data_IF_812847990898
#
_entry.id   IF_812847990898
#
_cell.length_a   1.000
_cell.length_b   1.000
_cell.length_c   1.000
_cell.angle_alpha   90.00
_cell.angle_beta   90.00
_cell.angle_gamma   90.00
#
_symmetry.space_group_name_H-M   'P 1'
#
loop_
_entity.id
_entity.type
_entity.pdbx_description
1 polymer ?
#
# COMPACT_ATOMS: atom_id res chain seq x y z
N UNK A 1 -8.27 -38.17 2.47
CA UNK A 1 -8.00 -36.86 2.18
C UNK A 1 -7.03 -35.90 2.84
N UNK A 2 -6.87 -35.09 1.66
CA UNK A 2 -5.46 -34.34 2.14
C UNK A 2 -6.13 -33.10 2.53
N UNK A 3 -5.62 -32.51 3.64
CA UNK A 3 -5.73 -31.41 4.13
C UNK A 3 -5.41 -30.36 3.39
N UNK A 4 -6.15 -29.69 2.75
CA UNK A 4 -6.23 -28.31 1.75
C UNK A 4 -4.27 -27.72 2.42
N UNK A 5 -3.47 -27.49 1.59
CA UNK A 5 -1.75 -26.91 1.49
C UNK A 5 -2.50 -25.44 2.27
N UNK A 6 -1.94 -24.89 3.45
CA UNK A 6 -2.23 -23.34 3.52
C UNK A 6 -1.95 -22.52 2.32
N UNK A 7 -1.41 -22.90 1.66
CA UNK A 7 -1.26 -21.82 0.38
C UNK A 7 -2.44 -21.69 -0.77
N UNK A 8 -3.31 -22.63 -0.59
CA UNK A 8 -4.61 -22.63 -1.51
C UNK A 8 -5.43 -21.72 -0.91
N UNK A 9 -5.50 -21.36 0.14
CA UNK A 9 -6.56 -20.29 0.94
C UNK A 9 -6.17 -18.99 1.10
N UNK A 10 -4.63 -18.54 0.31
CA UNK A 10 -4.52 -17.50 0.58
C UNK A 10 -4.15 -16.35 -0.51
N UNK A 11 -4.72 -15.22 -0.34
CA UNK A 11 -5.23 -14.35 -1.62
C UNK A 11 -3.62 -13.63 -2.54
N UNK A 12 -2.79 -14.01 -1.58
CA UNK A 12 -1.40 -12.70 -2.30
C UNK A 12 -0.06 -14.44 -2.14
N UNK A 13 0.31 -14.22 -3.55
CA UNK A 13 1.04 -15.30 -3.08
C UNK A 13 2.76 -15.09 -3.16
N UNK A 14 3.63 -15.68 -2.50
CA UNK A 14 4.31 -15.11 -2.52
C UNK A 14 5.78 -15.19 -3.69
N UNK A 15 5.35 -16.02 -5.02
CA UNK A 15 6.10 -16.04 -6.34
C UNK A 15 5.27 -14.50 -6.92
N UNK A 16 4.47 -13.89 -6.28
CA UNK A 16 3.94 -12.86 -7.08
C UNK A 16 4.34 -11.97 -7.06
N UNK A 17 5.27 -11.52 -5.86
CA UNK A 17 6.13 -10.56 -5.48
C UNK A 17 7.53 -10.90 -6.18
N UNK A 18 8.16 -9.67 -6.80
CA UNK A 18 9.08 -9.75 -7.55
C UNK A 18 10.42 -9.25 -6.20
N UNK A 19 11.72 -9.73 -6.56
CA UNK A 19 12.78 -9.10 -5.40
C UNK A 19 13.68 -8.70 -6.67
N UNK A 20 13.72 -7.57 -5.87
CA UNK A 20 14.38 -6.22 -5.84
C UNK A 20 15.94 -6.66 -5.28
N UNK A 21 17.27 -6.95 -6.16
CA UNK A 21 18.15 -7.88 -6.30
C UNK A 21 19.18 -5.86 -5.90
N UNK A 22 19.13 -5.24 -6.61
CA UNK A 22 19.73 -3.76 -6.57
C UNK A 22 20.17 -3.04 -4.91
N UNK A 23 20.91 -3.23 -4.40
CA UNK A 23 21.33 -2.75 -3.09
C UNK A 23 20.58 -1.05 -3.03
N UNK A 24 20.58 -0.33 -4.02
CA UNK A 24 19.95 0.70 -4.15
C UNK A 24 18.63 0.92 -4.38
N UNK A 25 17.44 1.27 -3.54
CA UNK A 25 15.94 1.57 -4.37
C UNK A 25 16.06 2.27 -6.15
N UNK A 26 15.18 1.90 -7.23
CA UNK A 26 14.89 2.85 -8.04
C UNK A 26 14.36 4.55 -8.02
N UNK A 27 15.00 5.20 -8.68
CA UNK A 27 14.54 6.34 -8.99
C UNK A 27 13.07 6.07 -8.59
N UNK A 28 12.52 6.76 -8.15
CA UNK A 28 10.77 6.68 -8.11
C UNK A 28 10.07 8.06 -8.00
N UNK A 29 8.95 8.23 -9.21
CA UNK A 29 8.01 9.43 -9.81
C UNK A 29 6.67 9.45 -8.89
N UNK A 30 6.81 9.07 -7.85
CA UNK A 30 5.90 9.24 -6.41
C UNK A 30 6.00 8.17 -5.72
N UNK A 31 5.91 8.63 -4.30
CA UNK A 31 6.41 8.25 -3.03
C UNK A 31 5.13 8.60 -1.93
N UNK A 32 4.95 7.44 -1.43
CA UNK A 32 3.83 7.27 -0.21
C UNK A 32 3.82 6.26 0.90
N UNK A 33 3.60 6.95 2.09
CA UNK A 33 3.55 6.39 2.85
C UNK A 33 1.98 6.07 3.41
N UNK A 34 1.67 4.76 3.92
CA UNK A 34 0.80 4.36 4.51
C UNK A 34 0.80 3.64 5.89
N UNK A 35 0.13 4.39 6.31
CA UNK A 35 -0.02 4.32 7.98
C UNK A 35 -1.94 3.62 8.71
N UNK A 36 -1.55 2.26 9.31
CA UNK A 36 -2.41 2.21 9.77
C UNK A 36 -2.40 1.93 11.43
N UNK A 37 -3.14 2.97 12.29
CA UNK A 37 -2.40 3.92 13.64
C UNK A 37 -3.28 3.05 14.91
N UNK A 38 -2.55 2.12 15.67
CA UNK A 38 -3.24 2.24 17.11
C UNK A 38 -2.72 2.61 17.85
N UNK A 39 -3.17 3.44 19.03
CA UNK A 39 -2.45 3.92 20.26
C UNK A 39 -3.60 3.60 21.29
N UNK A 40 -3.12 3.25 22.52
CA UNK A 40 -4.27 3.14 23.57
C UNK A 40 -2.73 3.36 24.81
N UNK A 41 -3.84 3.46 25.64
CA UNK A 41 -3.31 4.27 27.30
C UNK A 41 -2.94 2.30 28.24
N UNK A 42 -3.55 1.09 27.51
CA UNK A 42 -3.41 0.19 27.63
C UNK A 42 -2.51 -1.04 27.44
N UNK A 43 -1.86 -1.77 28.31
CA UNK A 43 -0.76 -2.66 28.09
C UNK A 43 -0.54 -3.60 27.03
N UNK A 44 -2.39 -3.84 26.78
CA UNK A 44 -2.97 -4.61 25.51
C UNK A 44 -3.08 -3.67 23.92
N UNK A 45 -2.06 -2.87 23.87
CA UNK A 45 -2.55 -1.78 22.28
C UNK A 45 -2.22 -2.32 21.23
N UNK A 46 -3.14 -2.63 20.17
CA UNK A 46 -3.02 -3.48 19.26
C UNK A 46 -1.16 -2.48 18.19
N UNK A 47 -1.12 -3.08 17.52
CA UNK A 47 -0.20 -2.52 15.86
C UNK A 47 -0.27 -1.18 15.84
N UNK A 48 0.71 -0.50 15.96
CA UNK A 48 0.75 0.82 14.55
C UNK A 48 1.58 -0.14 13.71
N UNK A 49 1.60 0.31 12.05
CA UNK A 49 2.25 -0.03 11.24
C UNK A 49 2.15 0.97 9.78
N UNK A 50 3.16 0.68 9.48
CA UNK A 50 3.76 1.95 8.14
C UNK A 50 4.72 1.37 6.99
N UNK A 51 4.09 1.21 6.22
CA UNK A 51 4.46 0.93 4.83
C UNK A 51 5.30 2.10 3.94
N UNK A 52 5.84 2.52 3.46
CA UNK A 52 6.41 3.54 2.27
C UNK A 52 6.40 2.48 0.97
N UNK A 53 5.86 3.51 -0.15
CA UNK A 53 5.72 2.68 -1.71
C UNK A 53 6.26 3.72 -2.54
N UNK A 54 7.18 3.40 -3.51
CA UNK A 54 7.15 4.18 -4.56
C UNK A 54 6.94 3.44 -5.78
N UNK A 55 6.82 4.39 -6.53
CA UNK A 55 6.17 4.35 -8.16
C UNK A 55 7.50 4.42 -9.25
N UNK A 56 7.62 3.30 -9.86
CA UNK A 56 9.03 3.48 -10.51
C UNK A 56 8.77 2.84 -12.03
N UNK A 57 9.17 3.45 -13.11
CA UNK A 57 9.07 2.79 -14.80
C UNK A 57 10.42 2.31 -15.02
N UNK A 58 10.36 0.70 -15.38
CA UNK A 58 12.03 0.58 -16.01
C UNK A 58 11.67 0.31 -17.53
N UNK A 59 12.82 1.14 -18.06
CA UNK A 59 12.20 1.61 -19.47
C UNK A 59 11.10 2.43 -19.99
N UNK A 60 10.34 1.19 -21.17
CA UNK A 60 9.51 1.55 -21.28
C UNK A 60 8.09 0.68 -20.79
N UNK A 61 8.40 0.12 -20.31
CA UNK A 61 8.01 -0.73 -19.11
C UNK A 61 6.41 0.00 -18.35
N UNK A 62 5.10 -0.59 -17.95
CA UNK A 62 4.19 -0.01 -17.27
C UNK A 62 5.03 0.25 -16.14
N UNK A 63 4.13 1.49 -15.81
CA UNK A 63 4.77 1.72 -14.03
C UNK A 63 4.35 0.51 -12.95
N UNK A 64 5.63 0.26 -12.32
CA UNK A 64 5.84 -0.34 -11.42
C UNK A 64 5.74 0.07 -9.64
N UNK A 65 5.63 -0.79 -9.02
CA UNK A 65 5.56 -0.46 -7.35
C UNK A 65 6.64 -1.46 -6.18
N UNK A 66 7.38 -0.53 -5.67
CA UNK A 66 8.13 -0.99 -4.61
C UNK A 66 8.03 -0.50 -3.44
N UNK A 67 8.30 -1.31 -2.29
CA UNK A 67 8.17 -1.51 -1.08
C UNK A 67 9.72 -1.42 -0.93
N UNK A 68 9.94 0.06 -0.28
CA UNK A 68 10.94 0.90 0.08
C UNK A 68 11.35 1.32 1.69
N UNK A 69 9.88 0.42 2.53
CA UNK A 69 10.29 0.92 4.04
C UNK A 69 9.52 0.26 4.17
N UNK A 70 9.34 -0.69 5.79
CA UNK A 70 8.11 -0.82 6.69
C UNK A 70 8.79 -0.73 8.17
N UNK A 71 7.77 -0.70 9.32
CA UNK A 71 8.04 -0.50 10.30
C UNK A 71 6.60 -0.71 10.93
N UNK A 72 6.60 -1.81 11.65
CA UNK A 72 5.27 -2.36 13.12
C UNK A 72 6.14 -2.09 14.27
N UNK A 73 5.12 -1.68 15.10
CA UNK A 73 5.53 -1.64 16.80
C UNK A 73 4.05 -1.32 17.26
N UNK A 74 4.36 -1.32 19.10
CA UNK A 74 3.28 -0.69 19.91
C UNK A 74 3.59 0.54 20.22
N UNK A 75 3.62 1.34 19.76
CA UNK A 75 3.72 2.90 20.17
C UNK A 75 2.68 4.04 20.71
N UNK A 76 3.30 4.54 21.69
CA UNK A 76 2.42 5.57 22.92
C UNK A 76 2.37 6.35 21.54
N UNK A 77 1.19 7.46 21.89
CA UNK A 77 1.22 8.88 20.54
C UNK A 77 2.52 9.85 20.68
N UNK A 78 2.99 9.71 22.06
CA UNK A 78 4.36 10.82 21.39
C UNK A 78 5.31 10.13 20.63
N UNK A 79 5.57 8.73 20.69
CA UNK A 79 6.72 8.07 20.12
C UNK A 79 5.87 7.53 18.63
N UNK A 80 4.45 7.87 18.46
CA UNK A 80 4.49 7.26 17.00
C UNK A 80 4.36 8.64 16.15
N UNK A 81 3.87 10.12 16.65
CA UNK A 81 3.98 11.64 16.18
C UNK A 81 5.56 11.35 15.82
N UNK A 82 6.77 11.47 16.73
CA UNK A 82 8.32 11.07 16.40
C UNK A 82 8.79 10.24 14.84
N UNK A 83 7.51 9.06 15.07
CA UNK A 83 8.07 8.62 14.01
C UNK A 83 7.75 8.69 12.73
N UNK A 84 6.51 9.10 13.04
CA UNK A 84 5.58 9.59 11.67
C UNK A 84 6.68 11.22 10.60
N UNK A 85 7.23 12.15 11.72
CA UNK A 85 7.82 12.86 11.47
C UNK A 85 9.49 12.37 10.84
N UNK A 86 10.07 11.35 11.46
CA UNK A 86 11.01 10.53 10.64
C UNK A 86 10.67 9.96 9.94
N UNK A 87 9.95 9.27 9.67
CA UNK A 87 9.68 8.30 8.39
C UNK A 87 9.48 9.44 7.69
N UNK A 88 8.79 10.59 7.21
CA UNK A 88 8.28 11.62 6.10
C UNK A 88 10.37 12.02 6.06
N UNK A 89 11.21 12.72 7.17
CA UNK A 89 11.94 12.61 6.57
C UNK A 89 13.22 11.94 5.89
N UNK A 90 13.03 10.56 6.37
CA UNK A 90 13.60 9.36 5.96
C UNK A 90 13.35 9.15 3.78
N UNK A 91 12.28 9.73 3.75
CA UNK A 91 11.69 9.04 2.51
C UNK A 91 11.06 10.47 1.47
N UNK A 92 10.92 10.94 2.34
CA UNK A 92 10.38 12.54 1.75
C UNK A 92 9.12 11.92 0.61
N UNK A 93 8.10 11.78 1.40
CA UNK A 93 6.85 10.98 0.55
C UNK A 93 6.05 12.38 0.13
N UNK A 94 6.01 12.27 -1.40
CA UNK A 94 4.37 12.70 -1.89
C UNK A 94 3.29 13.29 -1.42
N UNK A 95 3.26 12.00 -0.43
CA UNK A 95 1.74 11.73 0.14
C UNK A 95 1.89 10.84 1.29
N UNK A 96 1.24 11.09 2.31
CA UNK A 96 1.07 10.59 3.60
C UNK A 96 -0.16 10.19 3.93
N UNK A 97 -0.80 8.76 3.39
CA UNK A 97 -2.20 7.74 4.11
C UNK A 97 -1.95 7.90 5.51
N UNK A 98 -3.35 8.02 5.88
CA UNK A 98 -3.22 7.63 7.72
C UNK A 98 -4.94 7.22 7.49
N UNK A 99 -5.07 6.19 8.31
CA UNK A 99 -6.60 5.54 8.05
C UNK A 99 -7.43 6.67 9.20
N UNK A 100 -8.59 6.88 9.11
CA UNK A 100 -9.46 8.30 9.61
C UNK A 100 -10.38 6.86 10.32
N UNK A 101 -9.44 6.69 11.57
CA UNK A 101 -10.35 6.00 12.75
C UNK A 101 -10.00 6.51 14.32
N UNK A 102 -10.47 6.48 15.34
CA UNK A 102 -10.25 7.34 16.42
C UNK A 102 -8.37 7.78 16.48
N UNK A 103 -8.07 6.89 16.48
CA UNK A 103 -6.15 6.36 17.00
C UNK A 103 -6.07 7.58 15.72
N UNK A 104 -5.95 7.28 14.39
CA UNK A 104 -5.44 8.53 13.41
C UNK A 104 -5.90 9.75 13.45
N UNK A 105 -7.01 10.09 13.83
CA UNK A 105 -7.42 11.48 14.05
C UNK A 105 -6.75 12.57 14.23
N UNK A 106 -6.08 12.07 15.42
CA UNK A 106 -4.98 12.97 16.71
C UNK A 106 -3.98 13.29 15.90
N UNK A 107 -3.35 12.16 15.07
CA UNK A 107 -2.23 12.14 14.54
C UNK A 107 -2.34 12.68 12.94
N UNK A 108 -3.28 12.84 12.84
CA UNK A 108 -3.89 13.40 11.31
C UNK A 108 -3.72 15.31 11.68
N UNK A 109 -4.30 15.25 12.59
CA UNK A 109 -4.42 16.78 12.97
C UNK A 109 -3.08 17.49 13.42
N UNK A 110 -2.55 16.44 14.19
CA UNK A 110 -0.80 17.36 14.60
C UNK A 110 0.16 17.27 13.42
N UNK A 111 -0.03 16.07 12.78
CA UNK A 111 0.94 16.14 11.27
C UNK A 111 0.52 17.18 10.50
N UNK A 112 -0.94 17.66 10.37
CA UNK A 112 -1.39 18.59 9.08
C UNK A 112 -0.85 20.16 9.56
N UNK A 113 -0.47 20.36 10.87
CA UNK A 113 -0.09 21.69 11.53
C UNK A 113 1.65 21.95 11.21
N UNK A 114 2.02 20.88 10.91
CA UNK A 114 3.96 21.09 10.74
C UNK A 114 3.77 20.94 9.10
N UNK A 115 2.97 21.15 8.22
CA UNK A 115 2.92 20.94 6.71
C UNK A 115 3.33 19.92 5.86
N UNK A 116 2.32 18.78 6.50
CA UNK A 116 3.03 17.37 5.97
C UNK A 116 1.86 17.02 5.16
N UNK A 117 2.22 16.31 3.99
CA UNK A 117 1.17 16.23 2.93
C UNK A 117 0.58 15.06 3.75
N UNK A 118 -0.20 15.39 4.38
CA UNK A 118 -1.49 14.38 4.76
C UNK A 118 -2.96 14.12 4.07
N UNK A 119 -2.98 13.17 3.89
CA UNK A 119 -4.31 12.62 3.48
C UNK A 119 -4.96 11.21 3.99
N UNK A 120 -6.49 11.53 4.74
CA UNK A 120 -7.07 10.70 5.18
C UNK A 120 -7.50 9.69 4.26
N UNK A 121 -7.53 8.36 5.37
CA UNK A 121 -8.22 7.17 3.92
C UNK A 121 -9.43 6.64 4.63
N UNK A 122 -9.95 6.49 4.01
CA UNK A 122 -11.52 5.80 4.40
C UNK A 122 -11.95 4.49 3.79
N UNK A 123 -11.39 3.34 4.52
CA UNK A 123 -11.98 2.08 3.60
C UNK A 123 -13.82 2.44 3.41
N UNK A 124 -13.92 1.99 2.17
CA UNK A 124 -14.98 1.53 1.49
C UNK A 124 -15.29 -0.17 1.51
N UNK A 125 -14.64 -0.69 1.62
CA UNK A 125 -15.11 -2.41 1.79
C UNK A 125 -14.11 -2.94 3.10
N UNK A 126 -14.45 -3.73 3.40
CA UNK A 126 -13.97 -5.11 4.04
C UNK A 126 -12.42 -5.33 3.61
N UNK A 127 -11.72 -5.98 4.78
CA UNK A 127 -10.26 -6.61 4.56
C UNK A 127 -10.12 -7.22 3.43
N UNK A 128 -10.72 -8.23 3.03
CA UNK A 128 -10.77 -8.88 2.36
C UNK A 128 -11.11 -8.77 0.66
N UNK A 129 -11.97 -7.96 0.59
CA UNK A 129 -12.63 -7.55 -0.71
C UNK A 129 -11.54 -6.44 -1.25
N UNK A 130 -10.69 -5.86 -0.03
CA UNK A 130 -9.69 -4.72 -0.21
C UNK A 130 -8.44 -5.69 -0.89
N UNK A 131 -8.35 -6.78 -0.16
CA UNK A 131 -7.11 -7.70 -0.62
C UNK A 131 -6.99 -8.00 -2.20
N UNK A 132 -8.56 -8.71 -2.44
CA UNK A 132 -8.90 -8.97 -3.43
C UNK A 132 -8.53 -8.04 -4.72
N UNK A 133 -8.69 -6.89 -4.18
CA UNK A 133 -8.70 -5.62 -5.21
C UNK A 133 -7.15 -5.64 -6.08
N UNK A 134 -6.16 -5.68 -5.27
CA UNK A 134 -4.87 -5.66 -5.25
C UNK A 134 -4.55 -6.71 -5.94
N UNK A 135 -5.12 -7.76 -6.13
CA UNK A 135 -4.62 -9.02 -6.55
C UNK A 135 -3.46 -9.06 -7.79
N UNK A 136 -4.34 -7.98 -8.97
CA UNK A 136 -4.30 -8.38 -9.92
C UNK A 136 -2.81 -7.30 -10.39
N UNK A 137 -2.67 -6.46 -9.26
CA UNK A 137 -0.95 -5.69 -9.42
C UNK A 137 0.03 -7.02 -8.87
N UNK A 138 -0.45 -7.98 -8.27
CA UNK A 138 1.09 -8.91 -7.92
C UNK A 138 0.89 -9.73 -8.85
N UNK A 139 -0.31 -10.49 -9.32
CA UNK A 139 -0.24 -11.66 -10.47
C UNK A 139 0.29 -11.07 -11.54
N UNK A 140 0.29 -9.85 -12.04
CA UNK A 140 1.10 -9.08 -12.99
C UNK A 140 2.59 -8.80 -12.86
N UNK A 141 2.94 -9.72 -11.72
CA UNK A 141 4.14 -9.14 -11.35
C UNK A 141 5.28 -7.70 -10.78
N UNK A 142 4.20 -6.85 -10.59
CA UNK A 142 4.40 -5.20 -10.88
C UNK A 142 4.68 -4.93 -8.74
N UNK A 143 4.74 -5.80 -8.67
CA UNK A 143 5.44 -5.73 -7.15
C UNK A 143 6.46 -6.03 -6.77
N UNK A 144 7.66 -5.24 -6.39
CA UNK A 144 8.67 -5.31 -6.46
C UNK A 144 8.60 -4.84 -4.14
N UNK A 145 9.87 -6.05 -3.89
CA UNK A 145 10.34 -5.42 -2.26
C UNK A 145 11.77 -6.21 -1.98
N UNK A 146 12.78 -5.56 -1.50
CA UNK A 146 14.09 -5.90 -1.33
C UNK A 146 14.37 -7.50 -0.54
N UNK A 147 14.15 -8.49 -0.68
CA UNK A 147 13.97 -9.88 -0.10
C UNK A 147 15.11 -9.77 0.87
N UNK A 148 15.80 -9.28 0.58
CA UNK A 148 16.94 -9.23 1.48
C UNK A 148 17.28 -8.64 2.43
N UNK A 149 15.87 -7.77 3.03
CA UNK A 149 15.91 -7.05 4.30
C UNK A 149 14.86 -7.57 4.66
N UNK A 150 14.99 -7.96 6.13
CA UNK A 150 14.22 -8.48 7.11
C UNK A 150 12.95 -7.42 6.98
N UNK A 151 12.82 -6.43 7.33
CA UNK A 151 11.32 -5.74 7.43
C UNK A 151 10.57 -6.08 6.03
N UNK A 152 11.19 -6.73 4.83
CA UNK A 152 10.54 -6.38 4.24
C UNK A 152 9.79 -7.77 3.52
N UNK A 153 10.39 -8.74 4.16
CA UNK A 153 10.05 -10.49 4.59
C UNK A 153 8.85 -10.72 5.29
N UNK A 154 9.32 -9.25 6.72
CA UNK A 154 7.95 -9.43 7.47
C UNK A 154 6.67 -9.22 6.81
N UNK A 155 6.52 -8.02 6.00
CA UNK A 155 5.65 -7.41 5.09
C UNK A 155 5.43 -8.75 4.25
N UNK A 156 5.97 -9.07 3.20
CA UNK A 156 5.92 -10.45 2.19
C UNK A 156 4.82 -11.53 2.91
N UNK A 157 5.62 -11.62 4.56
CA UNK A 157 5.12 -13.30 4.71
C UNK A 157 3.75 -12.57 5.71
N UNK A 158 3.13 -11.73 6.14
CA UNK A 158 2.02 -10.97 6.48
C UNK A 158 1.01 -11.19 5.17
N UNK A 159 1.77 -10.59 4.28
CA UNK A 159 0.46 -10.24 3.29
C UNK A 159 0.40 -11.64 2.91
N UNK A 160 1.03 -12.48 2.66
CA UNK A 160 1.04 -14.25 1.61
C UNK A 160 0.00 -14.57 2.92
N UNK A 161 0.49 -14.78 4.27
CA UNK A 161 -0.63 -15.49 5.37
C UNK A 161 -1.98 -15.06 5.52
N UNK A 162 -2.49 -13.82 4.87
CA UNK A 162 -3.81 -13.19 5.08
C UNK A 162 -5.02 -14.24 3.72
N UNK A 163 -5.52 -14.31 4.89
CA UNK A 163 -6.47 -14.34 5.58
C UNK A 163 -6.36 -14.87 6.86
N UNK A 164 -5.67 -16.21 7.11
CA UNK A 164 -5.51 -16.83 7.86
C UNK A 164 -4.98 -16.78 9.00
N UNK A 165 -3.91 -15.46 8.91
CA UNK A 165 -2.45 -15.26 9.71
C UNK A 165 -3.05 -14.34 11.14
N UNK A 166 -2.25 -14.21 11.89
CA UNK A 166 -2.45 -13.52 13.36
C UNK A 166 -2.48 -12.57 13.53
N UNK A 167 -1.98 -11.78 12.05
CA UNK A 167 -1.87 -10.48 11.94
C UNK A 167 -1.77 -9.54 10.46
N UNK A 168 -2.28 -9.17 10.66
CA UNK A 168 -2.99 -8.05 9.50
C UNK A 168 -2.77 -6.95 9.69
N UNK A 169 -2.17 -5.79 10.27
CA UNK A 169 -1.31 -4.36 10.31
C UNK A 169 -0.85 -4.14 9.28
N UNK A 170 0.44 -4.87 8.26
CA UNK A 170 1.05 -4.28 7.39
C UNK A 170 -0.14 -4.39 5.86
N UNK A 171 -1.01 -5.68 6.03
CA UNK A 171 -1.99 -5.80 4.92
C UNK A 171 -2.38 -4.71 5.08
N UNK A 172 -3.09 -4.28 6.23
CA UNK A 172 -3.74 -2.90 5.81
C UNK A 172 -3.22 -1.75 5.20
N UNK A 173 -1.89 -1.48 5.83
CA UNK A 173 -1.13 -0.76 4.83
C UNK A 173 -0.60 -0.86 4.16
N UNK A 174 -0.45 -2.01 3.17
CA UNK A 174 -0.03 -2.55 1.73
C UNK A 174 -1.73 -2.34 0.90
N UNK A 175 -2.79 -2.79 1.51
CA UNK A 175 -4.08 -2.43 0.76
C UNK A 175 -4.39 -1.14 0.49
N UNK A 176 -4.37 -0.24 1.35
CA UNK A 176 -4.30 1.57 1.23
C UNK A 176 -3.37 1.99 0.51
N UNK A 177 -2.49 1.70 0.87
CA UNK A 177 -1.16 1.76 -0.39
C UNK A 177 -1.36 1.89 -1.60
N UNK A 178 -1.44 0.59 -2.03
CA UNK A 178 -1.84 -0.06 -3.02
C UNK A 178 -2.85 0.26 -3.87
N UNK A 179 -4.18 0.35 -3.57
CA UNK A 179 -5.41 1.00 -4.03
C UNK A 179 -5.41 2.70 -4.32
N UNK A 180 -4.90 3.55 -3.36
CA UNK A 180 -4.63 4.72 -3.17
C UNK A 180 -3.91 5.00 -4.91
N UNK A 181 -2.91 4.18 -4.96
CA UNK A 181 -1.76 4.65 -6.21
C UNK A 181 -2.39 4.01 -7.27
N UNK A 182 -3.00 2.97 -7.10
CA UNK A 182 -4.30 2.72 -8.40
C UNK A 182 -5.77 3.37 -8.84
N UNK A 183 -5.82 4.36 -7.86
CA UNK A 183 -7.46 5.17 -8.26
C UNK A 183 -6.97 6.18 -8.77
N UNK A 184 -5.60 6.81 -8.10
CA UNK A 184 -4.79 8.42 -8.07
C UNK A 184 -4.53 8.26 -9.39
N UNK A 185 -4.59 6.48 -10.21
CA UNK A 185 -4.23 6.61 -12.21
C UNK A 185 -2.08 6.25 -12.08
N UNK A 186 -1.55 6.16 -10.96
CA UNK A 186 -0.07 6.08 -10.87
C UNK A 186 -0.11 4.73 -11.45
N UNK A 187 -0.43 3.51 -11.10
CA UNK A 187 -0.28 2.35 -11.40
C UNK A 187 -1.61 1.58 -12.44
N UNK A 188 -1.84 1.82 -13.76
CA UNK A 188 -2.94 1.21 -14.71
C UNK A 188 -3.18 -0.60 -14.76
N UNK A 189 -3.77 -1.32 -14.41
CA UNK A 189 -3.85 -2.66 -14.57
C UNK A 189 -4.01 -2.61 -16.15
N UNK A 190 -3.69 -3.86 -16.89
CA UNK A 190 -3.84 -3.56 -17.90
C UNK A 190 -5.21 -3.85 -18.65
N UNK A 191 -6.08 -4.78 -17.81
CA UNK A 191 -7.39 -4.62 -17.98
C UNK A 191 -8.33 -3.08 -17.31
N UNK A 192 -7.84 -2.13 -16.89
CA UNK A 192 -8.00 -0.45 -16.82
C UNK A 192 -7.82 0.02 -17.88
N UNK A 193 -7.26 0.07 -18.46
CA UNK A 193 -6.49 0.44 -19.72
C UNK A 193 -7.41 0.18 -20.85
N UNK A 194 -7.71 -1.18 -21.01
CA UNK A 194 -8.82 -1.60 -21.61
C UNK A 194 -10.27 -0.94 -21.53
N UNK A 195 -10.65 -0.93 -20.69
CA UNK A 195 -11.78 -0.15 -20.02
C UNK A 195 -12.05 1.52 -20.09
N UNK A 196 -11.02 2.12 -19.91
CA UNK A 196 -10.54 3.60 -20.07
C UNK A 196 -10.30 3.96 -21.62
N UNK A 197 -10.03 3.05 -22.02
CA UNK A 197 -9.60 3.26 -23.82
C UNK A 197 -11.03 3.19 -24.74
N UNK A 198 -11.63 1.75 -24.08
CA UNK A 198 -13.27 1.85 -25.03
C UNK A 198 -14.45 3.04 -24.09
N UNK A 199 -14.15 3.44 -22.61
CA UNK A 199 -15.14 4.35 -22.45
C UNK A 199 -14.27 5.55 -23.53
N UNK A 200 -13.18 5.96 -23.37
CA UNK A 200 -12.62 7.20 -24.13
C UNK A 200 -13.14 7.17 -25.74
N UNK A 201 -13.13 5.81 -26.08
CA UNK A 201 -13.35 5.51 -27.69
C UNK A 201 -15.31 6.07 -27.81
N UNK A 202 -16.08 5.27 -27.05
CA UNK A 202 -17.06 5.85 -26.63
C UNK A 202 -17.36 7.32 -26.33
N UNK A 203 -17.12 7.84 -25.69
CA UNK A 203 -17.08 9.36 -25.42
C UNK A 203 -17.12 10.01 -26.74
N UNK A 204 -15.69 10.01 -27.77
CA UNK A 204 -15.53 10.74 -28.52
C UNK A 204 -16.48 10.12 -30.16
N UNK A 205 -16.99 9.16 -29.73
CA UNK A 205 -17.84 8.71 -30.78
C UNK A 205 -19.14 9.53 -30.62
N UNK A 206 -19.91 9.65 -29.10
CA UNK A 206 -21.07 9.83 -29.05
C UNK A 206 -20.54 11.66 -29.21
N UNK A 207 -19.44 12.84 -28.55
CA UNK A 207 -19.45 13.67 -28.77
C UNK A 207 -18.97 14.17 -30.36
N UNK A 208 -19.39 13.12 -31.35
CA UNK A 208 -18.75 13.38 -32.92
C UNK A 208 -20.66 13.65 -33.32
N UNK A 209 -20.92 13.10 -32.60
CA UNK A 209 -22.38 12.62 -33.46
C UNK A 209 -23.51 14.36 -33.35
N UNK A 210 -22.80 15.49 -32.45
CA UNK A 210 -23.96 16.59 -32.18
C UNK A 210 -22.98 17.83 -32.81
N UNK A 211 -22.38 17.66 -34.51
CA UNK A 211 -22.11 18.63 -35.25
C UNK A 211 -22.30 18.67 -36.72
#
# INVERSE_FOLDING_TARGET
SQAPSAEEGNIIKLDWWQNWENPDPPECEYVIQSWDTAFSTRTTADYSAVTTWGVFTKGLDMPNLILLGAEKGRWDYPTLREKAVKKFKQHEPDSILIEKKASGQSLIQDLRLTGLPIFEYQPDKDKVARAYSITSLFHNRRIFAPFRKDWAMEVIDETRAFPAGMHDDYMDTVTQALIWMRNGGYVVNGADTWLDKREQEIYNREGRSYY
#
